data_IF_961611666410
#
_entry.id   IF_961611666410
#
_cell.length_a   1.000
_cell.length_b   1.000
_cell.length_c   1.000
_cell.angle_alpha   90.00
_cell.angle_beta   90.00
_cell.angle_gamma   90.00
#
_symmetry.space_group_name_H-M   'P 1'
#
loop_
_entity.id
_entity.type
_entity.pdbx_description
1 polymer ?
#
# COMPACT_ATOMS: atom_id res chain seq x y z
N UNK A 1 -15.04 -21.99 -64.69
CA UNK A 1 -14.61 -21.28 -63.15
C UNK A 1 -14.07 -20.02 -63.43
N UNK A 2 -14.53 -18.81 -63.01
CA UNK A 2 -14.66 -17.98 -63.19
C UNK A 2 -13.06 -17.06 -63.00
N UNK A 3 -12.30 -16.72 -63.54
CA UNK A 3 -11.07 -15.71 -63.11
C UNK A 3 -11.64 -14.80 -62.65
N UNK A 4 -11.60 -14.51 -61.18
CA UNK A 4 -11.51 -13.44 -60.29
C UNK A 4 -10.27 -12.91 -60.65
N UNK A 5 -10.11 -11.67 -60.84
CA UNK A 5 -9.82 -10.28 -61.08
C UNK A 5 -8.42 -10.05 -60.13
N UNK A 6 -7.49 -9.82 -60.48
CA UNK A 6 -6.58 -9.49 -58.98
C UNK A 6 -7.05 -8.36 -58.19
N UNK A 7 -7.47 -7.46 -58.57
CA UNK A 7 -8.45 -6.18 -57.11
C UNK A 7 -9.46 -7.46 -56.35
N UNK A 8 -10.12 -8.25 -57.34
CA UNK A 8 -11.05 -9.15 -56.36
C UNK A 8 -10.78 -9.77 -55.41
N UNK A 9 -9.51 -10.61 -55.98
CA UNK A 9 -8.72 -11.58 -54.87
C UNK A 9 -8.39 -10.59 -54.05
N UNK A 10 -7.61 -9.15 -54.22
CA UNK A 10 -6.78 -8.05 -53.29
C UNK A 10 -8.08 -8.22 -52.13
N UNK A 11 -9.28 -7.45 -52.58
CA UNK A 11 -10.52 -6.83 -51.72
C UNK A 11 -10.63 -8.19 -50.73
N UNK A 12 -10.28 -9.71 -51.45
CA UNK A 12 -11.28 -10.76 -50.24
C UNK A 12 -9.75 -10.86 -49.43
N UNK A 13 -8.55 -10.76 -49.50
CA UNK A 13 -7.89 -10.63 -48.55
C UNK A 13 -7.86 -9.80 -47.53
N UNK A 14 -8.21 -8.61 -47.99
CA UNK A 14 -8.07 -7.37 -46.89
C UNK A 14 -9.66 -7.98 -46.12
N UNK A 15 -10.37 -8.13 -46.44
CA UNK A 15 -12.17 -8.65 -45.77
C UNK A 15 -11.35 -9.72 -45.04
N UNK A 16 -10.78 -10.84 -45.43
CA UNK A 16 -10.57 -11.83 -44.04
C UNK A 16 -9.47 -11.24 -43.38
N UNK A 17 -8.65 -10.31 -43.64
CA UNK A 17 -8.28 -9.80 -42.59
C UNK A 17 -8.45 -9.02 -41.52
N UNK A 18 -9.56 -8.45 -41.95
CA UNK A 18 -10.16 -7.73 -41.05
C UNK A 18 -11.25 -8.34 -40.03
N UNK A 19 -11.60 -9.05 -40.88
CA UNK A 19 -12.74 -10.52 -39.85
C UNK A 19 -12.11 -10.87 -38.73
N UNK A 20 -10.75 -11.32 -39.60
CA UNK A 20 -10.13 -12.58 -38.61
C UNK A 20 -9.59 -11.48 -37.33
N UNK A 21 -9.21 -10.32 -37.38
CA UNK A 21 -8.74 -9.33 -36.39
C UNK A 21 -9.67 -9.03 -35.86
N UNK A 22 -11.61 -8.84 -35.71
CA UNK A 22 -12.61 -8.54 -35.61
C UNK A 22 -12.47 -9.87 -34.15
N UNK A 23 -12.81 -10.65 -34.72
CA UNK A 23 -12.72 -12.53 -34.20
C UNK A 23 -12.04 -12.36 -32.94
N UNK A 24 -10.70 -11.92 -33.14
CA UNK A 24 -9.13 -12.06 -32.15
C UNK A 24 -9.59 -10.99 -31.21
N UNK A 25 -10.07 -9.90 -31.36
CA UNK A 25 -10.64 -8.97 -30.06
C UNK A 25 -11.67 -9.52 -29.10
N UNK A 26 -12.70 -9.87 -30.23
CA UNK A 26 -13.92 -10.42 -29.44
C UNK A 26 -13.64 -11.52 -28.63
N UNK A 27 -12.92 -12.62 -29.08
CA UNK A 27 -12.19 -14.26 -28.30
C UNK A 27 -11.36 -13.25 -27.11
N UNK A 28 -10.75 -12.29 -27.33
CA UNK A 28 -9.57 -12.00 -26.25
C UNK A 28 -10.41 -11.47 -25.08
N UNK A 29 -11.63 -10.48 -25.40
CA UNK A 29 -12.19 -9.16 -24.72
C UNK A 29 -13.07 -10.30 -24.14
N UNK A 30 -13.34 -11.61 -24.85
CA UNK A 30 -14.79 -12.20 -23.92
C UNK A 30 -14.32 -13.19 -22.91
N UNK A 31 -12.71 -13.80 -23.37
CA UNK A 31 -11.99 -14.17 -22.50
C UNK A 31 -11.28 -13.65 -21.40
N UNK A 32 -11.13 -12.43 -21.33
CA UNK A 32 -10.55 -11.35 -19.79
C UNK A 32 -11.79 -11.16 -19.44
N UNK A 33 -13.09 -10.99 -19.84
CA UNK A 33 -14.47 -11.06 -19.26
C UNK A 33 -14.94 -12.59 -18.40
N UNK A 34 -14.41 -13.87 -19.28
CA UNK A 34 -14.66 -14.72 -18.85
C UNK A 34 -14.04 -15.09 -17.33
N UNK A 35 -12.45 -14.43 -17.65
CA UNK A 35 -11.27 -15.10 -16.44
C UNK A 35 -11.54 -13.47 -15.62
N UNK A 36 -12.31 -12.38 -15.78
CA UNK A 36 -12.81 -11.02 -14.63
C UNK A 36 -14.06 -11.89 -14.20
N UNK A 37 -14.98 -12.75 -14.89
CA UNK A 37 -15.90 -13.00 -14.11
C UNK A 37 -15.80 -14.36 -13.23
N UNK A 38 -15.08 -15.63 -13.56
CA UNK A 38 -14.88 -16.89 -12.85
C UNK A 38 -13.67 -16.42 -11.59
N UNK A 39 -12.97 -15.94 -11.93
CA UNK A 39 -12.80 -15.26 -10.36
C UNK A 39 -13.73 -14.86 -9.26
N UNK A 40 -14.42 -13.90 -9.16
CA UNK A 40 -15.58 -14.39 -8.48
C UNK A 40 -16.74 -15.39 -8.44
N UNK A 41 -16.63 -15.74 -6.77
CA UNK A 41 -17.68 -16.65 -6.51
C UNK A 41 -18.88 -15.99 -5.83
N UNK A 42 -19.82 -15.76 -6.59
CA UNK A 42 -21.49 -15.26 -5.88
C UNK A 42 -22.40 -16.42 -5.36
N UNK A 43 -23.23 -15.25 -4.16
CA UNK A 43 -24.23 -15.88 -3.45
C UNK A 43 -24.62 -14.98 -2.88
N UNK A 44 -26.18 -15.07 -3.24
CA UNK A 44 -26.98 -13.59 -2.38
C UNK A 44 -27.35 -14.72 -0.92
N UNK A 45 -27.09 -13.82 0.31
CA UNK A 45 -27.20 -14.24 1.34
C UNK A 45 -29.04 -13.24 1.93
N UNK A 46 -29.44 -14.04 2.42
CA UNK A 46 -31.28 -13.77 2.92
C UNK A 46 -31.05 -12.09 3.65
N UNK A 47 -30.10 -11.34 4.08
CA UNK A 47 -30.15 -10.33 4.80
C UNK A 47 -29.70 -9.10 3.88
N UNK A 48 -30.40 -8.90 2.62
CA UNK A 48 -30.09 -7.94 1.79
C UNK A 48 -29.23 -7.51 1.32
N UNK A 49 -28.00 -8.55 1.66
CA UNK A 49 -26.60 -7.78 1.00
C UNK A 49 -25.96 -9.22 0.46
N UNK A 50 -25.07 -8.79 -0.22
CA UNK A 50 -23.62 -9.57 -1.01
C UNK A 50 -22.47 -9.72 -0.17
N UNK A 51 -22.25 -10.95 -0.05
CA UNK A 51 -21.08 -11.26 0.79
C UNK A 51 -19.89 -11.87 -0.57
N UNK A 52 -18.77 -11.76 -1.38
CA UNK A 52 -17.80 -11.87 -2.17
C UNK A 52 -16.75 -12.17 -1.47
N UNK A 53 -16.34 -13.26 -1.04
CA UNK A 53 -14.93 -13.54 -1.01
C UNK A 53 -14.25 -13.97 -2.80
N UNK A 54 -12.99 -13.57 -2.79
CA UNK A 54 -11.63 -13.71 -3.57
C UNK A 54 -11.17 -15.30 -3.89
N UNK A 55 -11.06 -15.99 -4.81
CA UNK A 55 -10.41 -17.30 -4.67
C UNK A 55 -8.69 -16.56 -4.25
N UNK A 56 -8.72 -17.13 -3.49
CA UNK A 56 -7.29 -17.35 -3.23
C UNK A 56 -6.49 -18.79 -3.03
N UNK A 57 -5.65 -19.22 -3.61
CA UNK A 57 -4.79 -20.55 -3.32
C UNK A 57 -4.38 -20.88 -1.94
N UNK A 58 -5.11 -21.53 -0.95
CA UNK A 58 -4.60 -21.99 0.42
C UNK A 58 -5.38 -21.75 1.57
N UNK A 59 -6.61 -20.79 2.01
CA UNK A 59 -7.05 -21.24 3.15
C UNK A 59 -8.81 -21.50 2.56
N UNK A 60 -8.55 -22.96 2.34
CA UNK A 60 -9.92 -23.72 1.68
C UNK A 60 -11.40 -24.19 2.43
N UNK A 61 -11.79 -23.56 3.53
CA UNK A 61 -12.19 -24.35 4.65
C UNK A 61 -13.59 -23.23 4.88
N UNK A 62 -13.60 -22.04 4.90
CA UNK A 62 -14.28 -20.79 5.02
C UNK A 62 -15.14 -20.72 3.86
N UNK A 63 -16.79 -21.08 4.52
CA UNK A 63 -18.01 -20.17 3.55
C UNK A 63 -18.14 -19.29 3.77
N UNK A 64 -18.77 -18.52 2.73
CA UNK A 64 -19.47 -17.10 2.76
C UNK A 64 -20.36 -17.50 4.28
N UNK A 65 -21.41 -18.05 4.50
CA UNK A 65 -22.07 -17.94 5.14
C UNK A 65 -22.22 -18.13 7.08
N UNK A 66 -20.80 -19.16 7.16
CA UNK A 66 -19.83 -18.46 8.30
C UNK A 66 -19.16 -17.91 8.28
N UNK A 67 -18.94 -17.19 7.32
CA UNK A 67 -18.17 -15.58 7.65
C UNK A 67 -18.91 -14.61 7.99
N UNK A 68 -20.24 -14.91 7.22
CA UNK A 68 -21.38 -13.75 7.45
C UNK A 68 -21.92 -13.55 9.12
N UNK A 69 -22.33 -14.63 9.01
CA UNK A 69 -22.33 -14.97 10.68
C UNK A 69 -21.86 -15.10 11.66
N UNK A 70 -20.44 -14.90 11.72
CA UNK A 70 -19.77 -14.60 12.72
C UNK A 70 -19.00 -12.97 12.66
N UNK A 71 -19.46 -12.26 11.50
CA UNK A 71 -18.99 -11.36 11.44
C UNK A 71 -20.04 -10.01 12.09
N UNK A 72 -21.53 -10.94 12.06
CA UNK A 72 -22.58 -10.04 12.82
C UNK A 72 -22.63 -10.24 14.05
N UNK A 73 -21.82 -11.30 14.89
CA UNK A 73 -21.61 -11.28 15.93
C UNK A 73 -20.75 -10.27 16.46
N UNK A 74 -19.68 -10.29 16.00
CA UNK A 74 -18.83 -9.11 15.97
C UNK A 74 -19.13 -7.59 17.32
N UNK A 75 -18.39 -7.81 18.10
CA UNK A 75 -19.08 -6.59 19.24
C UNK A 75 -17.88 -5.60 19.34
N UNK A 76 -17.67 -4.53 20.16
CA UNK A 76 -16.79 -3.37 20.76
C UNK A 76 -15.75 -4.13 21.07
N UNK A 77 -15.80 -5.15 22.12
CA UNK A 77 -14.57 -6.15 22.49
C UNK A 77 -13.73 -6.44 21.02
N UNK A 78 -13.96 -6.89 19.68
CA UNK A 78 -13.55 -7.29 19.05
C UNK A 78 -12.65 -5.86 18.04
N UNK A 79 -12.61 -4.77 18.55
CA UNK A 79 -12.37 -3.20 17.81
C UNK A 79 -10.93 -3.49 17.89
N UNK A 80 -10.18 -3.49 17.38
CA UNK A 80 -8.55 -3.44 16.80
C UNK A 80 -7.84 -2.27 16.53
N UNK A 81 -8.96 -1.81 15.61
CA UNK A 81 -8.85 0.26 15.23
C UNK A 81 -9.70 0.73 15.24
N UNK A 82 -10.08 2.30 14.58
CA UNK A 82 -10.62 3.12 14.68
C UNK A 82 -9.88 4.12 14.14
N UNK A 83 -10.62 4.53 12.68
CA UNK A 83 -9.98 5.92 12.42
C UNK A 83 -11.11 6.63 11.21
N UNK A 84 -10.62 7.75 10.76
CA UNK A 84 -11.29 8.14 9.40
C UNK A 84 -12.02 7.55 8.78
N UNK A 85 -11.57 6.48 8.38
CA UNK A 85 -11.97 5.21 7.27
C UNK A 85 -12.98 4.34 7.86
N UNK A 86 -12.75 4.21 9.56
CA UNK A 86 -14.09 3.16 9.93
C UNK A 86 -13.26 2.21 10.75
N UNK A 87 -14.41 1.49 11.10
CA UNK A 87 -13.70 0.64 12.51
C UNK A 87 -13.67 -0.73 12.10
N UNK A 88 -12.15 -1.26 12.12
CA UNK A 88 -11.73 -2.59 11.82
C UNK A 88 -11.93 -3.17 13.13
N UNK A 89 -12.34 -4.82 12.98
CA UNK A 89 -12.63 -5.65 13.80
C UNK A 89 -11.97 -6.70 13.68
N UNK A 90 -11.26 -7.63 14.47
CA UNK A 90 -10.71 -9.06 14.71
C UNK A 90 -11.52 -10.23 14.33
N UNK A 91 -11.96 -10.77 13.52
CA UNK A 91 -12.40 -11.63 13.67
C UNK A 91 -11.81 -13.31 14.07
N UNK A 92 -12.30 -13.74 14.62
CA UNK A 92 -12.02 -15.44 14.37
C UNK A 92 -12.76 -15.97 14.24
N UNK A 93 -12.43 -17.28 12.91
CA UNK A 93 -12.87 -18.41 12.29
C UNK A 93 -13.30 -19.16 13.26
N UNK A 94 -11.32 -20.03 13.42
CA UNK A 94 -11.26 -21.62 14.05
C UNK A 94 -9.40 -20.69 14.10
N UNK A 95 -9.01 -21.80 15.03
CA UNK A 95 -7.98 -21.40 15.80
C UNK A 95 -6.23 -20.58 14.56
N UNK A 96 -6.47 -21.16 13.44
CA UNK A 96 -4.96 -20.82 12.38
C UNK A 96 -6.03 -20.26 11.39
N UNK A 97 -7.61 -19.54 11.55
CA UNK A 97 -7.96 -18.70 10.35
C UNK A 97 -8.68 -17.39 11.26
N UNK A 98 -7.74 -16.41 11.01
CA UNK A 98 -8.43 -15.04 11.96
C UNK A 98 -8.05 -14.15 10.54
N UNK A 99 -9.37 -13.19 10.80
CA UNK A 99 -9.32 -11.54 9.62
C UNK A 99 -9.43 -10.57 10.42
N UNK A 100 -9.28 -9.82 9.55
CA UNK A 100 -9.59 -8.21 10.11
C UNK A 100 -10.91 -7.68 8.92
N UNK A 101 -11.94 -7.33 9.47
CA UNK A 101 -13.29 -7.07 9.31
C UNK A 101 -13.12 -5.74 9.43
N UNK A 102 -12.46 -4.33 8.30
CA UNK A 102 -12.95 -3.15 8.33
C UNK A 102 -14.34 -3.06 7.76
N UNK A 103 -15.09 -2.10 8.74
CA UNK A 103 -16.44 -1.89 8.35
C UNK A 103 -16.13 -0.07 7.89
N UNK A 104 -17.03 -0.06 6.72
CA UNK A 104 -16.67 1.51 6.82
C UNK A 104 -18.24 2.39 7.26
N UNK A 105 -17.93 3.36 7.36
CA UNK A 105 -18.81 4.17 7.99
C UNK A 105 -19.84 5.09 6.53
N UNK A 106 -20.78 4.95 6.50
CA UNK A 106 -21.15 5.84 5.08
C UNK A 106 -22.15 7.02 5.45
N UNK A 107 -21.21 7.78 6.20
CA UNK A 107 -22.09 8.77 6.81
C UNK A 107 -21.69 9.69 5.45
N UNK A 108 -20.75 9.99 4.59
CA UNK A 108 -20.76 11.03 3.78
C UNK A 108 -20.67 9.90 1.87
N UNK A 109 -20.58 10.87 1.01
CA UNK A 109 -20.60 10.25 -0.52
C UNK A 109 -19.25 9.98 -0.65
N UNK A 110 -17.58 10.88 0.09
CA UNK A 110 -16.77 10.27 -0.04
C UNK A 110 -16.39 9.02 0.42
N UNK A 111 -16.88 8.49 1.58
CA UNK A 111 -16.27 7.69 2.39
C UNK A 111 -17.12 6.45 1.28
N UNK A 112 -18.05 6.30 0.79
CA UNK A 112 -18.98 5.66 0.16
C UNK A 112 -18.14 5.33 -1.60
N UNK A 113 -17.63 6.22 -1.75
CA UNK A 113 -16.36 6.05 -2.87
C UNK A 113 -15.25 4.95 -2.57
N UNK A 114 -14.57 5.86 -1.10
CA UNK A 114 -13.15 4.80 -0.23
C UNK A 114 -13.70 3.63 -1.07
N UNK A 115 -14.71 3.04 -0.46
CA UNK A 115 -15.02 1.60 -0.57
C UNK A 115 -14.48 1.05 -1.95
N UNK A 116 -15.26 2.00 -2.87
CA UNK A 116 -15.34 1.45 -4.15
C UNK A 116 -13.67 1.74 -4.85
N UNK A 117 -13.16 2.60 -4.23
CA UNK A 117 -11.40 2.65 -4.85
C UNK A 117 -10.23 1.76 -4.03
N UNK A 118 -10.89 1.47 -3.14
CA UNK A 118 -9.99 -0.30 -2.40
C UNK A 118 -10.75 -1.15 -2.90
N UNK A 119 -12.19 -1.86 -3.25
CA UNK A 119 -12.60 -2.59 -4.46
C UNK A 119 -11.60 -2.42 -5.69
N UNK A 120 -11.30 -1.44 -6.11
CA UNK A 120 -10.89 -1.25 -8.02
C UNK A 120 -9.49 -1.47 -7.74
N UNK A 121 -8.76 -1.05 -6.95
CA UNK A 121 -7.31 -0.96 -6.35
C UNK A 121 -6.81 -2.30 -5.57
N UNK A 122 -7.81 -3.07 -4.92
CA UNK A 122 -7.41 -4.33 -3.97
C UNK A 122 -7.85 -5.79 -5.09
N UNK A 123 -8.54 -5.61 -6.09
CA UNK A 123 -9.17 -6.90 -6.44
C UNK A 123 -8.70 -7.68 -7.16
N UNK A 124 -7.45 -7.24 -7.25
CA UNK A 124 -6.56 -8.38 -8.20
C UNK A 124 -5.03 -7.78 -7.67
N UNK A 125 -4.70 -7.60 -6.28
CA UNK A 125 -3.61 -7.07 -6.22
C UNK A 125 -3.39 -8.39 -5.67
N UNK A 126 -2.17 -8.76 -5.73
CA UNK A 126 -1.42 -10.45 -4.88
C UNK A 126 0.49 -9.84 -4.96
N UNK A 127 0.82 -9.02 -3.61
CA UNK A 127 2.19 -8.95 -3.72
C UNK A 127 2.58 -9.56 -1.97
N UNK A 128 3.40 -9.78 -1.60
CA UNK A 128 3.89 -10.02 -0.49
C UNK A 128 3.83 -9.66 0.80
N UNK A 129 4.08 -8.04 0.38
CA UNK A 129 4.51 -6.53 1.13
C UNK A 129 3.41 -5.47 1.02
N UNK A 130 1.88 -6.24 0.45
CA UNK A 130 0.30 -5.48 0.32
C UNK A 130 -0.40 -6.49 0.99
N UNK A 131 -1.37 -6.00 1.95
CA UNK A 131 -2.02 -6.87 2.80
C UNK A 131 -3.16 -7.01 1.51
N UNK A 132 -3.77 -8.35 1.72
CA UNK A 132 -4.12 -9.35 0.88
C UNK A 132 -6.19 -8.79 1.49
N UNK A 133 -6.59 -8.29 0.65
CA UNK A 133 -7.99 -8.23 0.61
C UNK A 133 -8.92 -9.97 -0.06
N UNK A 134 -9.51 -10.37 1.14
CA UNK A 134 -10.07 -11.64 0.74
C UNK A 134 -11.37 -11.83 0.38
N UNK A 135 -12.07 -10.59 0.61
CA UNK A 135 -13.79 -10.28 0.03
C UNK A 135 -14.18 -8.99 0.63
N UNK A 136 -15.47 -9.08 0.05
CA UNK A 136 -16.13 -7.62 0.72
C UNK A 136 -17.55 -8.18 0.93
N UNK A 137 -17.95 -7.11 1.84
CA UNK A 137 -19.89 -7.32 2.17
C UNK A 137 -20.00 -6.22 1.80
N UNK A 138 -21.33 -6.09 0.90
CA UNK A 138 -21.97 -5.21 0.66
C UNK A 138 -23.88 -5.13 0.86
N UNK A 139 -24.16 -3.96 1.65
CA UNK A 139 -25.66 -4.02 1.43
C UNK A 139 -26.11 -2.60 1.23
N UNK A 140 -27.38 -2.21 1.56
CA UNK A 140 -27.85 -1.09 1.66
C UNK A 140 -27.62 0.25 2.66
N UNK A 141 -27.01 -0.52 3.50
CA UNK A 141 -26.79 0.23 4.86
C UNK A 141 -25.35 0.08 5.72
N UNK A 142 -24.55 -1.15 5.25
CA UNK A 142 -23.29 -1.64 5.60
C UNK A 142 -21.89 -1.90 4.59
N UNK A 143 -20.84 -1.64 4.59
CA UNK A 143 -20.15 -2.23 3.74
C UNK A 143 -19.00 -2.44 4.37
N UNK A 144 -18.69 -4.15 4.11
CA UNK A 144 -17.04 -4.06 5.21
C UNK A 144 -16.07 -4.91 3.98
N UNK A 145 -15.25 -4.71 4.45
CA UNK A 145 -13.79 -5.40 3.57
C UNK A 145 -13.39 -6.26 4.34
N UNK A 146 -13.37 -7.71 4.08
CA UNK A 146 -12.58 -8.74 4.78
C UNK A 146 -10.63 -8.77 4.17
N UNK A 147 -10.02 -8.86 5.09
CA UNK A 147 -8.85 -8.72 4.79
C UNK A 147 -7.59 -10.04 5.94
N UNK A 148 -6.54 -10.58 5.62
CA UNK A 148 -5.92 -11.21 6.51
C UNK A 148 -5.55 -10.37 7.79
N UNK A 149 -5.75 -10.69 8.76
CA UNK A 149 -5.32 -10.43 10.43
C UNK A 149 -3.66 -9.86 9.99
N UNK A 150 -2.92 -8.82 10.61
CA UNK A 150 -1.83 -8.24 10.75
C UNK A 150 -1.41 -8.83 12.08
N UNK A 151 -0.82 -9.62 12.31
CA UNK A 151 -0.63 -10.06 14.35
C UNK A 151 -0.05 -9.17 15.00
N UNK A 152 1.14 -8.34 14.51
CA UNK A 152 2.10 -7.47 15.19
C UNK A 152 1.21 -5.96 14.73
N UNK A 153 0.08 -5.88 13.62
CA UNK A 153 -0.38 -4.12 13.76
C UNK A 153 0.05 -3.53 13.25
N UNK A 154 -0.20 -2.34 13.41
CA UNK A 154 1.09 -1.23 12.81
C UNK A 154 2.21 -0.81 12.97
N UNK A 155 2.91 -0.21 12.03
CA UNK A 155 4.35 0.13 12.70
C UNK A 155 4.39 1.31 13.24
N UNK A 156 3.27 2.03 13.31
CA UNK A 156 2.83 3.12 14.20
C UNK A 156 2.76 2.58 15.36
N UNK A 157 2.36 1.71 16.13
CA UNK A 157 1.90 1.17 17.28
C UNK A 157 3.16 0.56 17.47
N UNK A 158 3.92 0.19 16.94
CA UNK A 158 5.02 -0.32 17.32
C UNK A 158 6.31 0.46 17.90
N UNK A 159 6.43 1.16 17.03
CA UNK A 159 7.54 2.35 17.05
C UNK A 159 7.38 3.56 17.89
N UNK A 160 6.17 3.60 18.43
CA UNK A 160 6.02 4.64 19.21
C UNK A 160 5.29 4.42 20.26
N UNK A 161 4.54 3.45 20.58
CA UNK A 161 3.90 2.39 22.13
C UNK A 161 4.60 2.96 22.87
N UNK A 162 4.20 3.42 23.93
CA UNK A 162 4.36 3.65 25.75
C UNK A 162 4.67 2.71 26.60
N UNK A 163 3.62 1.13 26.15
CA UNK A 163 3.88 -0.04 26.63
C UNK A 163 5.05 -0.28 27.12
N UNK A 164 5.16 -0.64 28.90
CA UNK A 164 6.39 -1.02 29.75
C UNK A 164 6.95 -2.63 29.15
N UNK A 165 5.95 -2.91 28.10
CA UNK A 165 6.67 -4.14 27.37
C UNK A 165 6.65 -3.99 26.03
N UNK A 166 6.99 -2.94 25.67
CA UNK A 166 7.25 -1.95 24.45
C UNK A 166 7.99 -3.12 23.59
N UNK A 167 7.92 -3.75 22.25
CA UNK A 167 8.80 -4.81 21.27
C UNK A 167 9.64 -3.56 20.41
N UNK A 168 11.06 -3.44 21.14
CA UNK A 168 11.99 -2.37 20.22
C UNK A 168 12.36 -3.27 19.77
N UNK A 169 12.56 -2.33 17.94
CA UNK A 169 13.23 -2.65 17.08
C UNK A 169 14.84 -2.20 16.75
N UNK A 170 15.14 -2.75 16.89
CA UNK A 170 16.42 -2.95 16.30
C UNK A 170 17.23 -2.55 14.82
N UNK A 171 17.85 -1.96 15.02
CA UNK A 171 18.11 -1.42 13.06
C UNK A 171 17.56 -2.31 12.06
N UNK A 172 18.48 -3.78 12.34
CA UNK A 172 18.33 -4.54 11.41
C UNK A 172 16.10 -5.28 11.21
N UNK A 173 15.69 -5.07 11.99
CA UNK A 173 14.25 -5.12 11.84
C UNK A 173 13.74 -3.58 11.23
N UNK A 174 14.42 -2.63 11.53
CA UNK A 174 13.53 -1.50 11.09
C UNK A 174 14.07 -1.33 9.15
N UNK A 175 14.90 -1.46 9.04
CA UNK A 175 15.57 -1.40 7.57
C UNK A 175 14.58 -3.00 6.74
N UNK A 176 14.56 -4.12 7.69
CA UNK A 176 13.79 -5.10 7.09
C UNK A 176 12.40 -4.46 6.51
N UNK A 177 11.81 -3.57 7.60
CA UNK A 177 10.26 -3.11 7.13
C UNK A 177 10.95 -1.83 6.14
N UNK A 178 11.28 -1.10 6.36
CA UNK A 178 11.93 -0.09 5.24
C UNK A 178 11.38 -0.53 3.67
N UNK A 179 12.58 -1.62 3.83
CA UNK A 179 12.84 -2.13 2.42
C UNK A 179 11.44 -3.14 1.92
N UNK A 180 11.16 -3.99 2.76
CA UNK A 180 9.54 -4.59 2.89
C UNK A 180 8.50 -3.41 2.36
N UNK A 181 8.26 -2.40 2.93
CA UNK A 181 7.17 -1.19 2.41
C UNK A 181 7.58 -0.89 1.42
N UNK A 182 9.30 -0.45 1.14
CA UNK A 182 9.20 0.20 -0.12
C UNK A 182 8.90 -0.78 -1.73
N UNK A 183 9.13 -2.16 -1.66
CA UNK A 183 8.71 -3.43 -2.51
C UNK A 183 7.42 -3.36 -2.32
N UNK A 184 6.51 -3.24 -1.44
CA UNK A 184 5.23 -2.85 -1.76
C UNK A 184 4.53 -1.61 -2.30
N UNK A 185 5.14 -0.54 -2.24
CA UNK A 185 4.31 0.94 -2.89
C UNK A 185 5.56 0.18 -4.58
N UNK A 186 6.75 0.22 -4.69
CA UNK A 186 6.92 -0.11 -6.20
C UNK A 186 6.46 -1.05 -6.71
N UNK A 187 5.84 -1.95 -6.10
CA UNK A 187 4.81 -3.11 -6.78
C UNK A 187 3.48 -1.97 -7.29
N UNK A 188 3.22 -1.49 -6.12
CA UNK A 188 2.30 -0.22 -7.20
C UNK A 188 1.94 0.53 -7.95
N UNK A 189 3.87 1.09 -8.09
CA UNK A 189 3.65 2.39 -8.91
C UNK A 189 4.38 1.46 -10.17
N UNK A 190 4.66 0.54 -10.75
CA UNK A 190 5.72 -0.40 -11.38
C UNK A 190 4.91 -1.23 -12.26
N UNK A 191 4.58 -2.32 -10.77
CA UNK A 191 4.18 -3.29 -11.69
C UNK A 191 2.54 -3.43 -11.34
N UNK A 192 1.72 -2.62 -11.10
CA UNK A 192 0.06 -3.02 -11.28
C UNK A 192 0.62 -2.64 -12.86
N UNK A 193 -0.95 -2.68 -13.39
CA UNK A 193 -1.80 -1.88 -14.81
C UNK A 193 -2.95 -2.12 -14.17
N UNK A 194 -3.87 -0.68 -14.47
CA UNK A 194 -3.47 0.56 -14.10
C UNK A 194 -1.98 0.96 -12.91
N UNK A 195 -1.34 1.56 -12.69
CA UNK A 195 -0.38 1.86 -11.48
C UNK A 195 -1.08 2.44 -10.92
N UNK A 196 -1.17 2.68 -9.20
CA UNK A 196 -1.43 2.80 -8.18
C UNK A 196 -0.88 3.86 -6.96
N UNK A 197 -1.56 4.94 -7.24
CA UNK A 197 -1.53 5.92 -6.40
C UNK A 197 -1.63 5.55 -5.05
N UNK A 198 -1.14 5.28 -4.05
CA UNK A 198 -1.88 5.12 -2.90
C UNK A 198 -2.35 6.37 -1.83
N UNK A 199 -1.82 7.77 -1.79
CA UNK A 199 -2.16 8.62 -1.38
C UNK A 199 -2.32 9.01 0.28
N UNK A 200 -1.88 7.92 0.80
CA UNK A 200 -1.52 7.94 2.62
C UNK A 200 -0.91 7.13 2.85
N UNK A 201 0.41 7.42 2.33
CA UNK A 201 1.45 6.10 2.93
C UNK A 201 2.17 7.14 4.13
N UNK A 202 1.84 6.02 5.09
CA UNK A 202 2.26 6.54 6.54
C UNK A 202 2.66 5.24 7.20
N UNK A 203 3.23 5.46 8.93
CA UNK A 203 3.49 4.54 9.64
C UNK A 203 2.69 3.86 10.22
N UNK A 204 1.36 4.44 10.17
CA UNK A 204 -0.15 3.57 10.93
C UNK A 204 -0.94 2.35 9.81
N UNK A 205 -0.47 3.08 8.51
CA UNK A 205 -1.02 2.52 6.98
C UNK A 205 -0.12 1.42 6.64
N UNK A 206 1.33 0.92 7.51
CA UNK A 206 2.43 -0.32 7.16
C UNK A 206 1.51 -0.91 8.29
N UNK A 207 1.48 -2.58 8.38
CA UNK A 207 1.06 -3.50 8.66
C UNK A 207 2.37 -4.46 9.02
N UNK A 208 2.10 -4.87 9.98
CA UNK A 208 3.15 -5.96 10.49
C UNK A 208 2.39 -7.72 10.84
N UNK A 209 3.12 -8.43 10.01
CA UNK A 209 2.73 -9.91 9.92
C UNK A 209 3.53 -10.38 10.67
N UNK A 210 2.97 -11.62 11.32
CA UNK A 210 3.85 -12.72 12.31
C UNK A 210 5.09 -12.59 11.82
N UNK A 211 6.09 -12.92 11.03
CA UNK A 211 7.10 -12.89 10.71
C UNK A 211 7.57 -11.45 10.83
N UNK A 212 7.26 -10.17 11.37
CA UNK A 212 7.55 -8.64 11.05
C UNK A 212 7.67 -7.78 9.47
N UNK A 213 7.21 -8.47 8.64
CA UNK A 213 7.68 -8.15 7.34
C UNK A 213 6.06 -7.09 7.06
N UNK A 214 6.28 -6.17 6.49
CA UNK A 214 5.84 -4.98 6.35
C UNK A 214 5.01 -5.04 4.79
N UNK A 215 3.55 -4.92 5.25
CA UNK A 215 2.40 -4.98 4.46
C UNK A 215 1.53 -3.70 4.42
N UNK A 216 1.61 -2.90 3.36
CA UNK A 216 1.17 -1.52 2.67
C UNK A 216 -0.21 -1.82 2.77
N UNK A 217 -1.23 -1.13 3.69
CA UNK A 217 -2.62 -1.38 4.09
C UNK A 217 -3.45 0.12 3.16
N UNK A 218 -4.76 -0.15 3.47
CA UNK A 218 -5.70 1.47 4.00
C UNK A 218 -5.74 2.02 2.29
N UNK A 219 -6.25 1.55 1.22
CA UNK A 219 -6.18 2.68 -0.07
C UNK A 219 -8.04 3.10 -0.14
N UNK A 220 -8.52 3.55 0.77
CA UNK A 220 -9.23 3.59 1.11
C UNK A 220 -9.18 5.31 0.06
N UNK A 221 -7.86 6.12 0.02
CA UNK A 221 -7.83 7.17 -0.76
C UNK A 221 -6.99 6.76 -2.23
N UNK A 222 -6.79 5.28 -2.71
CA UNK A 222 -5.92 5.09 -3.15
C UNK A 222 -6.64 5.71 -5.06
N UNK A 223 -5.71 5.89 -5.92
CA UNK A 223 -6.61 6.62 -7.50
C UNK A 223 -5.78 5.82 -8.16
N UNK A 224 -6.33 5.37 -9.00
CA UNK A 224 -5.94 4.49 -10.62
C UNK A 224 -5.22 5.29 -11.44
N UNK A 225 -4.10 5.08 -12.05
CA UNK A 225 -3.51 5.80 -13.31
C UNK A 225 -2.88 4.82 -14.26
N UNK A 226 -2.94 5.81 -15.82
CA UNK A 226 -3.21 5.09 -16.79
C UNK A 226 -1.65 5.23 -17.62
N UNK A 227 -0.39 4.47 -18.14
CA UNK A 227 0.55 4.93 -18.13
C UNK A 227 0.69 6.06 -18.77
N UNK A 228 -0.24 6.00 -19.65
CA UNK A 228 0.14 7.91 -20.65
C UNK A 228 -0.24 8.55 -19.82
N UNK A 229 -0.94 8.87 -18.68
CA UNK A 229 -1.27 10.07 -17.49
C UNK A 229 -0.34 10.51 -16.41
N UNK A 230 0.19 11.39 -16.50
CA UNK A 230 1.50 12.00 -15.85
C UNK A 230 0.91 12.26 -14.27
N UNK A 231 -0.19 12.43 -13.99
CA UNK A 231 -0.86 13.01 -12.72
C UNK A 231 -2.55 12.54 -12.42
N UNK A 232 -3.22 12.43 -11.39
CA UNK A 232 -4.48 12.70 -10.85
C UNK A 232 -5.02 13.44 -10.60
N UNK A 233 -5.83 14.48 -11.11
CA UNK A 233 -6.45 15.55 -10.32
C UNK A 233 -7.72 15.32 -9.45
N UNK A 234 -7.26 15.46 -8.13
CA UNK A 234 -8.53 15.22 -7.16
C UNK A 234 -8.39 16.23 -5.49
N UNK A 235 -9.44 16.25 -5.37
CA UNK A 235 -9.38 16.68 -3.60
C UNK A 235 -8.56 15.93 -2.71
N UNK A 236 -7.19 16.87 -2.28
CA UNK A 236 -6.20 17.20 -1.48
C UNK A 236 -6.84 16.26 -0.05
N UNK A 237 -6.22 14.62 -0.05
CA UNK A 237 -6.47 14.44 1.10
C UNK A 237 -4.94 13.52 1.61
N UNK A 238 -5.21 12.49 2.60
CA UNK A 238 -4.28 12.50 3.35
C UNK A 238 -3.94 13.21 4.71
N UNK A 239 -2.66 12.21 5.21
CA UNK A 239 -2.44 12.63 6.63
C UNK A 239 -1.10 14.04 6.87
N UNK A 240 -1.80 14.88 7.47
CA UNK A 240 -0.53 15.83 7.75
C UNK A 240 0.45 15.41 8.52
N UNK A 241 1.39 16.26 7.97
CA UNK A 241 2.97 15.99 8.16
C UNK A 241 3.78 14.79 7.18
N UNK A 242 2.73 13.83 6.12
CA UNK A 242 3.54 13.18 5.29
C UNK A 242 2.83 13.68 3.61
N UNK A 243 1.94 14.47 3.74
CA UNK A 243 1.74 15.15 2.78
C UNK A 243 2.85 15.93 1.93
N UNK A 244 2.86 15.74 0.29
CA UNK A 244 3.68 16.30 -0.03
C UNK A 244 3.72 17.60 -0.63
N UNK A 245 4.63 18.55 -0.42
CA UNK A 245 4.16 19.78 -0.91
C UNK A 245 3.12 20.92 -2.02
N UNK A 246 3.67 19.87 -3.15
CA UNK A 246 3.25 20.14 -4.56
C UNK A 246 1.99 19.79 -4.48
N UNK A 247 1.29 18.61 -3.90
CA UNK A 247 0.35 18.17 -4.01
C UNK A 247 -0.88 18.86 -3.49
N UNK A 248 -0.15 19.49 -1.87
CA UNK A 248 -0.96 20.36 -1.64
C UNK A 248 -1.57 21.72 -1.97
N UNK A 249 -0.41 22.32 -2.80
CA UNK A 249 -0.62 23.19 -3.67
C UNK A 249 -1.22 23.19 -5.09
N UNK A 250 -1.45 21.73 -5.60
CA UNK A 250 -1.83 21.81 -6.96
C UNK A 250 -3.24 20.91 -7.09
N UNK A 251 -2.94 19.75 -5.96
CA UNK A 251 -4.08 18.84 -5.79
C UNK A 251 -3.87 17.69 -6.86
N UNK A 252 -3.12 18.13 -7.63
CA UNK A 252 -2.29 16.56 -8.28
C UNK A 252 -1.38 15.25 -7.60
N UNK A 253 -2.15 14.29 -7.74
CA UNK A 253 -1.66 13.22 -6.87
C UNK A 253 -0.80 12.26 -7.70
N UNK A 254 0.31 11.92 -7.90
CA UNK A 254 1.62 11.62 -8.45
C UNK A 254 2.02 10.21 -7.35
N UNK A 255 2.42 9.55 -8.55
CA UNK A 255 2.99 8.66 -7.51
C UNK A 255 4.93 8.94 -6.84
N UNK A 256 5.31 10.63 -7.24
CA UNK A 256 6.83 11.17 -6.27
C UNK A 256 5.75 11.87 -5.08
N UNK A 257 4.66 11.62 -4.82
CA UNK A 257 3.89 12.15 -3.72
C UNK A 257 3.79 11.12 -2.67
N UNK A 258 3.64 10.02 -3.27
CA UNK A 258 4.26 8.72 -2.22
C UNK A 258 5.28 8.51 -1.80
N UNK A 259 6.11 8.96 -2.61
CA UNK A 259 7.84 8.89 -2.27
C UNK A 259 8.20 9.92 -1.33
N UNK A 260 7.66 10.69 -1.34
CA UNK A 260 7.59 12.04 -0.41
C UNK A 260 7.15 11.51 0.87
N UNK A 261 5.86 10.84 0.76
CA UNK A 261 5.01 10.43 2.11
C UNK A 261 6.26 9.22 2.76
N UNK A 262 6.70 8.57 2.05
CA UNK A 262 8.03 7.28 1.94
C UNK A 262 9.07 7.82 2.36
N UNK A 263 9.22 8.97 1.96
CA UNK A 263 10.39 9.72 2.52
C UNK A 263 10.02 10.01 4.30
N UNK A 264 9.01 10.70 4.85
CA UNK A 264 8.89 10.39 5.98
C UNK A 264 8.58 9.39 6.85
N UNK A 265 8.09 8.43 6.21
CA UNK A 265 8.09 6.63 7.37
C UNK A 265 9.90 6.59 7.49
N UNK A 266 10.63 7.20 6.38
CA UNK A 266 11.86 6.43 6.66
C UNK A 266 12.56 7.20 7.72
N UNK A 267 12.69 8.52 7.43
CA UNK A 267 13.23 9.60 9.00
C UNK A 267 12.10 8.88 10.59
N UNK A 268 11.22 8.28 10.24
CA UNK A 268 10.41 7.77 11.34
C UNK A 268 11.08 6.76 11.81
N UNK A 269 11.67 6.09 10.89
CA UNK A 269 12.30 4.91 11.65
C UNK A 269 13.92 4.72 12.17
N UNK A 270 14.53 6.02 11.36
CA UNK A 270 15.48 6.24 11.49
C UNK A 270 15.43 7.60 13.34
N UNK A 271 14.98 8.06 13.37
CA UNK A 271 14.57 9.04 14.07
C UNK A 271 13.95 8.36 15.16
N UNK A 272 13.10 7.83 15.21
CA UNK A 272 12.03 7.25 16.43
C UNK A 272 11.04 8.15 16.57
N UNK A 273 10.65 8.96 15.85
CA UNK A 273 10.33 10.37 16.33
C UNK A 273 8.51 10.07 15.14
N UNK A 274 7.76 11.01 15.63
CA UNK A 274 6.34 11.04 15.20
C UNK A 274 6.69 12.66 14.10
N UNK A 275 6.28 12.50 12.89
CA UNK A 275 6.39 13.40 12.00
C UNK A 275 5.98 15.15 12.60
N UNK A 276 4.41 14.76 13.23
CA UNK A 276 4.03 16.16 14.04
C UNK A 276 3.75 15.52 15.29
N UNK A 277 5.27 15.34 15.82
CA UNK A 277 5.71 15.64 17.46
C UNK A 277 5.40 16.69 17.74
N UNK A 278 5.40 16.93 19.12
CA UNK A 278 5.10 18.17 20.05
C UNK A 278 5.95 18.97 20.07
N UNK A 279 7.55 18.35 19.75
CA UNK A 279 8.79 19.06 20.11
C UNK A 279 8.85 19.91 19.20
N UNK A 280 8.26 19.50 17.56
CA UNK A 280 8.28 20.33 16.28
C UNK A 280 7.34 20.97 16.05
N UNK A 281 6.26 20.75 16.81
CA UNK A 281 4.76 21.67 16.69
C UNK A 281 5.31 22.99 17.46
N UNK A 282 5.66 22.82 18.39
CA UNK A 282 6.14 24.18 19.37
C UNK A 282 6.69 25.21 18.67
N UNK A 283 7.97 24.37 17.44
CA UNK A 283 8.48 25.54 17.21
C UNK A 283 8.43 25.77 15.33
N UNK A 284 6.67 26.00 15.37
CA UNK A 284 6.39 26.27 13.79
C UNK A 284 6.91 24.89 13.03
N UNK A 285 7.43 23.55 13.29
CA UNK A 285 8.22 23.09 12.64
C UNK A 285 7.47 21.60 12.49
N UNK A 286 7.74 20.67 11.27
CA UNK A 286 7.44 19.86 11.12
C UNK A 286 9.19 18.01 11.10
N UNK A 287 8.97 17.31 11.12
CA UNK A 287 10.17 16.36 10.77
C UNK A 287 11.19 16.96 9.94
N UNK A 288 10.71 16.98 8.82
CA UNK A 288 11.25 17.46 7.76
C UNK A 288 11.81 18.66 7.70
N UNK A 289 11.53 19.76 8.33
CA UNK A 289 12.14 21.51 8.45
C UNK A 289 13.17 21.33 9.33
N UNK A 290 12.92 20.32 10.66
CA UNK A 290 14.08 19.72 11.65
C UNK A 290 15.52 19.36 11.46
N UNK A 291 14.74 18.24 10.04
CA UNK A 291 15.93 17.38 9.59
C UNK A 291 16.66 18.48 8.49
N UNK A 292 16.36 19.35 7.84
CA UNK A 292 16.83 20.05 7.21
C UNK A 292 17.91 21.29 7.50
N UNK A 293 17.08 21.39 9.03
CA UNK A 293 18.13 22.36 10.02
C UNK A 293 19.46 21.56 10.32
N UNK A 294 18.96 20.11 10.70
CA UNK A 294 20.49 19.53 11.06
C UNK A 294 21.61 19.45 9.75
N UNK A 295 20.73 19.27 8.60
CA UNK A 295 21.53 18.91 7.45
C UNK A 295 22.63 20.23 6.88
N UNK A 296 21.79 21.48 7.36
CA UNK A 296 22.88 22.72 7.01
C UNK A 296 23.19 22.83 8.09
N UNK A 297 23.27 22.59 9.54
CA UNK A 297 24.44 22.79 10.33
C UNK A 297 25.53 21.60 10.30
N UNK A 298 25.85 20.75 9.15
CA UNK A 298 26.12 19.45 9.24
C UNK A 298 26.15 18.35 10.50
N UNK A 299 24.79 18.37 10.62
CA UNK A 299 24.66 17.63 12.10
C UNK A 299 23.57 16.60 12.38
N UNK A 300 23.96 16.10 10.91
CA UNK A 300 22.43 15.15 10.63
C UNK A 300 22.20 13.96 11.45
N UNK A 301 23.64 13.56 11.52
CA UNK A 301 23.86 12.14 12.88
C UNK A 301 22.85 12.17 14.24
N UNK A 302 23.05 13.77 14.88
CA UNK A 302 21.98 14.01 15.95
C UNK A 302 20.55 13.20 16.05
N UNK A 303 20.13 13.45 14.69
CA UNK A 303 18.31 12.87 14.27
C UNK A 303 18.53 11.34 14.86
N UNK A 304 19.22 10.80 14.52
CA UNK A 304 19.43 8.69 15.01
C UNK A 304 19.15 8.54 16.41
N UNK A 305 18.15 7.78 16.38
CA UNK A 305 17.59 7.50 17.25
C UNK A 305 18.82 7.03 18.33
N UNK A 306 18.96 7.30 19.15
CA UNK A 306 20.25 6.87 20.52
C UNK A 306 20.12 5.67 20.84
N UNK A 307 19.15 4.91 21.01
CA UNK A 307 18.97 3.39 21.03
C UNK A 307 19.09 2.48 20.24
N UNK A 308 19.36 2.66 19.34
CA UNK A 308 20.12 2.11 18.37
C UNK A 308 21.37 2.01 17.61
N UNK A 309 22.04 2.63 18.68
CA UNK A 309 23.65 3.42 18.58
C UNK A 309 24.49 1.76 18.94
N UNK A 310 24.64 1.24 17.96
CA UNK A 310 26.30 0.62 17.96
C UNK A 310 26.80 1.33 16.59
N UNK A 311 28.16 1.15 16.22
CA UNK A 311 29.14 1.67 15.16
C UNK A 311 28.84 1.28 13.86
N UNK A 312 28.36 0.20 13.61
CA UNK A 312 27.98 -0.68 12.57
C UNK A 312 26.30 -0.18 12.06
N UNK A 313 25.40 -0.42 13.03
CA UNK A 313 24.22 0.49 12.54
C UNK A 313 24.16 2.06 12.14
N UNK A 314 25.72 3.08 12.69
CA UNK A 314 25.55 4.22 12.90
C UNK A 314 25.66 4.70 11.09
N UNK A 315 26.37 3.72 10.05
CA UNK A 315 26.94 3.90 8.81
C UNK A 315 25.40 3.13 8.01
N UNK A 316 25.08 2.35 8.49
CA UNK A 316 23.67 2.31 7.81
C UNK A 316 22.62 2.85 7.80
N UNK A 317 22.37 3.60 8.86
CA UNK A 317 21.63 4.38 9.21
C UNK A 317 21.66 5.58 8.83
N UNK A 318 23.23 5.88 8.33
CA UNK A 318 23.55 7.23 7.46
C UNK A 318 22.81 7.19 6.20
N UNK A 319 23.58 5.82 5.50
CA UNK A 319 23.06 5.67 3.88
C UNK A 319 21.06 5.42 3.57
N UNK A 320 20.63 5.09 4.64
CA UNK A 320 19.15 5.21 4.84
C UNK A 320 18.60 6.56 5.04
N UNK A 321 19.20 7.64 5.95
CA UNK A 321 19.18 8.81 6.23
C UNK A 321 19.19 9.62 4.47
N UNK A 322 20.70 9.60 3.59
CA UNK A 322 20.55 9.71 2.23
C UNK A 322 19.34 9.38 1.44
N UNK A 323 18.56 8.24 1.53
CA UNK A 323 17.74 7.56 0.68
C UNK A 323 16.64 8.69 1.19
N UNK A 324 16.09 8.72 2.66
CA UNK A 324 15.08 9.42 2.93
C UNK A 324 15.41 10.97 2.25
N UNK A 325 16.34 11.68 2.64
CA UNK A 325 16.50 12.39 2.56
C UNK A 325 16.16 13.28 0.81
N UNK A 326 16.89 12.58 0.20
CA UNK A 326 16.88 12.14 -1.71
C UNK A 326 14.73 12.04 -1.96
N UNK A 327 13.90 11.06 -0.95
CA UNK A 327 12.81 10.99 -1.13
C UNK A 327 11.79 12.57 -0.41
N UNK A 328 12.46 13.13 0.13
CA UNK A 328 12.03 14.60 0.50
C UNK A 328 12.44 15.56 -0.20
N UNK A 329 13.14 15.33 -1.54
CA UNK A 329 13.45 16.92 -2.55
C UNK A 329 11.82 17.75 -2.28
N UNK A 330 12.26 18.71 -2.56
CA UNK A 330 10.75 19.83 -2.69
C UNK A 330 10.70 19.98 -4.26
N UNK A 331 12.16 19.70 -5.56
CA UNK A 331 11.93 19.33 -6.64
C UNK A 331 10.86 17.75 -6.92
N UNK A 332 9.62 17.31 -7.30
CA UNK A 332 8.93 15.72 -7.63
C UNK A 332 9.99 15.02 -8.17
N UNK A 333 11.03 16.16 -9.67
CA UNK A 333 11.13 15.04 -10.57
C UNK A 333 12.28 15.12 -10.09
N UNK A 334 13.14 15.22 -9.07
CA UNK A 334 14.95 15.09 -8.18
C UNK A 334 14.28 13.81 -7.35
N UNK A 335 13.03 13.79 -6.84
CA UNK A 335 12.68 12.07 -5.99
C UNK A 335 12.90 11.17 -6.60
N UNK A 336 14.30 10.14 -6.43
CA UNK A 336 14.02 8.69 -6.78
C UNK A 336 12.34 8.08 -7.15
N UNK A 337 12.21 7.03 -8.02
CA UNK A 337 11.34 6.72 -7.93
C UNK A 337 11.77 5.22 -6.63
N UNK A 338 10.48 4.70 -6.59
CA UNK A 338 10.15 3.67 -5.72
C UNK A 338 11.10 2.74 -5.66
N UNK A 339 11.14 2.12 -7.31
CA UNK A 339 12.10 1.39 -7.70
C UNK A 339 13.52 1.52 -7.54
N UNK A 340 13.90 2.62 -7.48
CA UNK A 340 15.43 3.40 -7.21
C UNK A 340 15.29 3.09 -6.04
N UNK A 341 14.57 3.15 -5.26
CA UNK A 341 14.65 3.59 -3.28
C UNK A 341 14.73 1.68 -3.24
N UNK A 342 13.95 0.99 -3.51
CA UNK A 342 14.24 -0.58 -3.39
C UNK A 342 15.49 -0.42 -3.32
N UNK A 343 16.56 -0.41 -4.89
CA UNK A 343 17.50 -0.49 -5.06
C UNK A 343 19.07 -0.16 -4.13
N UNK A 344 18.58 1.07 -3.66
CA UNK A 344 19.40 1.69 -2.98
C UNK A 344 19.60 1.50 -0.82
N UNK A 345 18.01 1.15 -0.90
CA UNK A 345 17.88 0.27 0.10
C UNK A 345 18.55 -1.47 0.55
N UNK A 346 18.85 -2.17 -0.67
CA UNK A 346 19.30 -3.37 -0.85
C UNK A 346 20.84 -3.51 -0.52
N UNK A 347 21.50 -2.55 -1.30
CA UNK A 347 22.47 -2.20 -1.18
C UNK A 347 23.41 -1.67 0.04
N UNK A 348 22.20 -1.15 0.77
CA UNK A 348 22.87 -1.21 2.03
C UNK A 348 23.00 -2.32 2.94
N UNK A 349 22.20 -2.63 2.59
CA UNK A 349 22.25 -4.21 3.28
C UNK A 349 23.48 -5.41 2.63
N UNK A 350 24.00 -4.79 1.58
CA UNK A 350 24.89 -6.07 0.99
C UNK A 350 26.13 -5.39 1.65
N UNK A 351 26.61 -4.23 1.73
CA UNK A 351 27.42 -3.67 2.13
C UNK A 351 27.88 -3.97 3.41
N UNK A 352 26.70 -4.42 4.51
CA UNK A 352 26.85 -4.80 5.54
C UNK A 352 27.38 -6.11 5.73
N UNK A 353 27.07 -7.33 4.90
CA UNK A 353 27.16 -8.55 4.66
C UNK A 353 28.52 -8.97 4.23
N UNK A 354 29.18 -8.29 3.15
CA UNK A 354 30.40 -8.37 2.96
C UNK A 354 31.47 -8.05 3.72
N UNK A 355 31.35 -6.96 4.84
CA UNK A 355 32.37 -5.95 5.72
C UNK A 355 32.21 -7.36 7.11
N UNK A 356 31.05 -7.91 7.21
CA UNK A 356 31.13 -8.88 8.38
C UNK A 356 31.61 -10.52 8.18
N UNK A 357 31.85 -10.79 7.13
CA UNK A 357 33.10 -11.79 6.36
C UNK A 357 34.63 -11.42 6.09
N UNK A 358 35.01 -10.00 6.10
CA UNK A 358 36.31 -9.79 6.42
C UNK A 358 37.12 -9.26 7.93
N UNK A 359 36.40 -9.51 8.68
CA UNK A 359 36.46 -9.94 10.25
C UNK A 359 36.15 -10.89 10.88
N UNK A 360 36.10 -11.80 10.15
CA UNK A 360 35.76 -13.11 10.71
C UNK A 360 36.95 -14.15 11.09
#
# INVERSE_FOLDING_TARGET
>A
MANMSKGQLLGLFITLGVVTFIISKTVLAYFLYWRWSRNRVYQETMTGGKMVLFKSSGKSSVTSETLLKKTLSLTNKDIIGTGGYGTVYKLVIDEHTVFAIKRLTRNSIDQQRGFERELDAMGDIKHRNVVTLRGYYSSSHVNLLVYDLMQNGSLDGILHSRSPNKVSLDWAARNKIALGSARGIAYLHHDCIPHIIHRDIKSSNILLDEEMEARISDFGLATLINPDQTHVSTIVAGTFGYLAPEYVETGRATEKGDVYSYGVVLLELITGKRPTDEAFVEKGNNIVTWIRALVEDGCEEHAFDPDLVDVLTRREMKEAFIVAYNCLNQNPSERPTMAQVVKMLEEIKLDASSNQKEVG
#
